data_IF_882502795660
#
_entry.id   IF_882502795660
#
_cell.length_a   1.000
_cell.length_b   1.000
_cell.length_c   1.000
_cell.angle_alpha   90.00
_cell.angle_beta   90.00
_cell.angle_gamma   90.00
#
_symmetry.space_group_name_H-M   'P 1'
#
loop_
_entity.id
_entity.type
_entity.pdbx_description
1 polymer ?
#
# COMPACT_ATOMS: atom_id res chain seq x y z
N UNK A 1 -1.50 -69.17 62.01
CA UNK A 1 -1.13 -68.41 61.07
C UNK A 1 -1.44 -67.30 60.47
N UNK A 2 -0.75 -66.23 61.05
CA UNK A 2 -1.34 -65.08 60.53
C UNK A 2 -0.05 -64.29 59.18
N UNK A 3 -1.00 -64.44 58.44
CA UNK A 3 -0.66 -63.44 57.33
C UNK A 3 -0.67 -62.46 57.29
N UNK A 4 0.36 -61.36 57.36
CA UNK A 4 0.42 -60.41 57.21
C UNK A 4 0.49 -59.63 55.65
N UNK A 5 -0.60 -58.80 55.47
CA UNK A 5 -0.84 -58.43 54.28
C UNK A 5 -0.29 -57.30 54.05
N UNK A 6 0.97 -56.69 54.20
CA UNK A 6 1.67 -55.15 53.81
C UNK A 6 1.05 -54.48 52.42
N UNK A 7 -0.49 -53.76 53.02
CA UNK A 7 -0.97 -53.21 51.72
C UNK A 7 0.37 -51.50 51.31
N UNK A 8 1.02 -51.87 50.71
CA UNK A 8 1.86 -51.13 49.73
C UNK A 8 0.98 -49.73 49.43
N UNK A 9 1.13 -48.37 50.13
CA UNK A 9 -0.01 -47.75 49.51
C UNK A 9 0.81 -46.73 48.31
N UNK A 10 0.47 -47.23 46.95
CA UNK A 10 1.16 -46.60 46.13
C UNK A 10 0.59 -44.99 46.05
N UNK A 11 1.06 -44.12 46.48
CA UNK A 11 0.86 -42.35 46.19
C UNK A 11 0.98 -41.92 44.85
N UNK A 12 0.37 -42.46 44.17
CA UNK A 12 0.24 -41.69 42.49
C UNK A 12 0.26 -39.97 42.84
N UNK A 13 1.34 -39.37 42.30
CA UNK A 13 1.31 -37.51 42.08
C UNK A 13 0.73 -37.52 40.92
N UNK A 14 -0.46 -36.82 40.64
CA UNK A 14 -0.35 -36.53 39.61
C UNK A 14 0.46 -35.42 39.17
N UNK A 15 1.22 -35.85 38.03
CA UNK A 15 1.96 -34.29 37.78
C UNK A 15 0.88 -34.12 36.63
N UNK A 16 0.76 -32.42 37.53
CA UNK A 16 0.21 -31.40 36.87
C UNK A 16 0.90 -31.21 35.33
N UNK A 17 0.67 -31.35 34.61
CA UNK A 17 1.49 -30.93 32.98
C UNK A 17 0.35 -29.49 33.38
N UNK A 18 1.63 -28.31 33.72
CA UNK A 18 1.36 -27.04 33.55
C UNK A 18 1.21 -27.07 31.73
N UNK A 19 0.44 -27.35 31.15
CA UNK A 19 0.15 -26.85 29.58
C UNK A 19 0.34 -25.55 29.98
N UNK A 20 1.27 -24.73 29.71
CA UNK A 20 1.70 -23.30 29.00
C UNK A 20 1.04 -23.20 27.96
N UNK A 21 -0.07 -22.50 28.05
CA UNK A 21 -0.62 -21.86 27.29
C UNK A 21 0.01 -20.99 26.93
N UNK A 22 0.91 -21.34 25.64
CA UNK A 22 1.74 -20.46 24.78
C UNK A 22 0.53 -19.63 24.34
N UNK A 23 1.09 -18.19 24.82
CA UNK A 23 0.58 -16.90 24.31
C UNK A 23 0.69 -17.29 23.26
N UNK A 24 -0.14 -17.16 22.16
CA UNK A 24 0.26 -17.22 21.10
C UNK A 24 0.68 -15.89 20.41
N UNK A 25 1.86 -15.32 20.80
CA UNK A 25 2.10 -14.12 20.39
C UNK A 25 2.63 -14.17 18.92
N UNK A 26 1.61 -14.32 18.11
CA UNK A 26 1.54 -13.70 16.92
C UNK A 26 2.71 -13.63 16.28
N UNK A 27 3.32 -14.15 15.29
CA UNK A 27 4.91 -14.20 15.33
C UNK A 27 4.48 -12.78 14.23
N UNK A 28 5.42 -11.30 14.87
CA UNK A 28 5.05 -10.10 14.14
C UNK A 28 5.85 -10.82 12.93
N UNK A 29 5.47 -11.18 11.74
CA UNK A 29 5.44 -11.21 10.67
C UNK A 29 5.23 -9.67 9.78
N UNK A 30 6.13 -9.17 9.44
CA UNK A 30 6.77 -7.92 8.57
C UNK A 30 6.11 -8.38 7.44
N UNK A 31 5.22 -9.59 7.54
CA UNK A 31 4.43 -9.75 6.00
C UNK A 31 3.08 -9.95 5.98
N UNK A 32 2.81 -9.25 7.40
CA UNK A 32 1.23 -9.62 8.03
C UNK A 32 0.75 -8.46 7.01
N UNK A 33 0.60 -7.98 6.22
CA UNK A 33 0.86 -6.41 5.65
C UNK A 33 0.40 -7.18 3.68
N UNK A 34 -0.10 -8.06 3.58
CA UNK A 34 -0.59 -9.12 2.43
C UNK A 34 -2.02 -8.71 1.75
N UNK A 35 -1.62 -7.25 1.15
CA UNK A 35 -3.03 -6.61 0.75
C UNK A 35 -4.48 -6.92 0.90
N UNK A 36 -4.23 -7.55 2.24
CA UNK A 36 -5.65 -7.46 3.50
C UNK A 36 -6.12 -6.45 4.39
N UNK A 37 -5.06 -5.96 5.17
CA UNK A 37 -5.15 -4.68 5.54
C UNK A 37 -5.44 -3.55 5.13
N UNK A 38 -6.65 -3.16 5.75
CA UNK A 38 -6.86 -1.43 5.32
C UNK A 38 -5.50 -0.91 4.86
N UNK A 39 -5.98 0.34 4.22
CA UNK A 39 -5.17 1.04 3.94
C UNK A 39 -5.88 2.81 4.73
N UNK A 40 -4.71 3.43 5.11
CA UNK A 40 -4.97 4.46 5.49
C UNK A 40 -5.45 5.37 3.97
N UNK A 41 -6.02 6.65 4.18
CA UNK A 41 -6.80 7.46 2.77
C UNK A 41 -5.60 8.11 2.72
N UNK A 42 -4.87 8.31 1.76
CA UNK A 42 -3.88 9.37 1.53
C UNK A 42 -4.59 10.98 1.74
N UNK A 43 -4.62 11.49 2.20
CA UNK A 43 -5.54 12.69 3.07
C UNK A 43 -4.57 13.81 2.01
N UNK A 44 -3.08 13.97 1.93
CA UNK A 44 -2.22 14.94 1.43
C UNK A 44 -1.84 14.64 0.05
N UNK A 45 -2.61 13.96 -0.63
CA UNK A 45 -2.45 13.00 -1.91
C UNK A 45 -1.87 14.36 -3.16
N UNK A 46 -2.40 15.38 -3.18
CA UNK A 46 -2.56 16.29 -3.94
C UNK A 46 -1.24 16.93 -4.28
N UNK A 47 -0.62 17.01 -2.75
CA UNK A 47 0.58 18.17 -2.38
C UNK A 47 1.56 17.34 -2.73
N UNK A 48 1.45 16.01 -2.25
CA UNK A 48 2.66 14.98 -2.43
C UNK A 48 2.95 14.67 -3.84
N UNK A 49 1.51 14.57 -5.02
CA UNK A 49 1.72 14.26 -6.54
C UNK A 49 2.58 15.48 -7.16
N UNK A 50 2.01 16.58 -6.58
CA UNK A 50 2.82 17.86 -7.22
C UNK A 50 4.53 17.94 -6.85
N UNK A 51 4.40 17.39 -5.61
CA UNK A 51 6.06 17.13 -5.20
C UNK A 51 6.53 16.47 -5.83
N UNK A 52 6.37 15.45 -6.05
CA UNK A 52 7.04 13.69 -6.55
C UNK A 52 6.80 14.68 -8.31
N UNK A 53 6.05 14.94 -8.92
CA UNK A 53 6.52 14.91 -10.12
C UNK A 53 7.20 16.13 -10.45
N UNK A 54 6.98 17.45 -9.55
CA UNK A 54 8.26 18.35 -9.77
C UNK A 54 9.88 17.67 -9.53
N UNK A 55 9.74 16.75 -9.11
CA UNK A 55 11.58 15.93 -9.18
C UNK A 55 11.31 14.83 -10.02
N UNK A 56 10.63 14.04 -10.17
CA UNK A 56 10.50 13.08 -10.98
C UNK A 56 10.46 13.48 -12.47
N UNK A 57 10.03 14.57 -12.90
CA UNK A 57 9.86 14.90 -14.39
C UNK A 57 11.10 15.44 -14.71
N UNK A 58 11.24 15.43 -15.87
CA UNK A 58 12.98 15.93 -16.47
C UNK A 58 12.53 17.53 -16.64
N UNK A 59 11.87 17.85 -17.06
CA UNK A 59 11.10 19.25 -17.05
C UNK A 59 9.20 19.70 -17.08
N UNK A 60 9.39 20.31 -15.93
CA UNK A 60 7.86 20.15 -14.86
C UNK A 60 7.05 21.07 -15.66
N UNK A 61 8.02 21.94 -16.58
CA UNK A 61 7.20 22.70 -16.77
C UNK A 61 6.96 22.89 -18.21
N UNK A 62 5.27 23.64 -18.00
CA UNK A 62 4.76 23.72 -19.83
C UNK A 62 3.64 22.14 -19.90
N UNK A 63 3.32 21.24 -18.68
CA UNK A 63 2.61 20.68 -18.83
C UNK A 63 1.43 20.89 -19.38
N UNK A 64 0.61 19.95 -20.17
CA UNK A 64 -0.25 20.43 -21.22
C UNK A 64 -1.86 18.87 -20.12
N UNK A 65 -3.12 18.81 -20.76
CA UNK A 65 -3.99 18.51 -20.60
C UNK A 65 -4.09 17.64 -19.27
N UNK A 66 -3.20 18.15 -17.94
CA UNK A 66 -3.40 17.48 -16.79
C UNK A 66 -5.36 16.98 -16.31
N UNK A 67 -5.09 15.91 -15.99
CA UNK A 67 -6.36 15.12 -15.37
C UNK A 67 -6.40 14.43 -14.35
N UNK A 68 -6.72 14.74 -13.04
CA UNK A 68 -6.53 13.33 -12.19
C UNK A 68 -7.73 12.52 -11.46
N UNK A 69 -8.06 11.39 -11.31
CA UNK A 69 -8.98 11.62 -10.14
C UNK A 69 -8.52 10.89 -9.06
N UNK A 70 -9.46 11.07 -7.91
CA UNK A 70 -9.60 10.92 -6.66
C UNK A 70 -9.02 9.68 -6.56
N UNK A 71 -8.34 9.50 -5.33
CA UNK A 71 -7.88 8.10 -4.68
C UNK A 71 -8.74 6.91 -4.57
N UNK A 72 -8.06 6.15 -4.79
CA UNK A 72 -9.07 4.64 -4.82
C UNK A 72 -8.13 3.09 -4.80
N UNK A 73 -9.07 2.55 -3.96
CA UNK A 73 -8.18 1.21 -3.55
C UNK A 73 -8.20 0.12 -4.75
N UNK A 74 -7.07 -0.62 -4.47
CA UNK A 74 -6.58 -0.79 -6.15
C UNK A 74 -5.66 -2.15 -5.80
N UNK A 75 -6.03 -3.47 -5.68
CA UNK A 75 -4.78 -4.62 -5.60
C UNK A 75 -3.79 -4.47 -6.44
N UNK A 76 -2.44 -3.91 -5.74
CA UNK A 76 -1.33 -4.12 -7.39
C UNK A 76 -0.36 -4.86 -6.17
N UNK A 77 -0.07 -5.84 -7.49
CA UNK A 77 1.27 -6.61 -7.52
C UNK A 77 0.74 -7.25 -5.39
N UNK A 78 -0.50 -7.82 -5.82
CA UNK A 78 -1.52 -8.96 -4.88
C UNK A 78 -1.62 -8.10 -3.36
N UNK A 79 -1.52 -7.05 -3.39
CA UNK A 79 -1.63 -6.19 -2.20
C UNK A 79 -2.57 -4.79 -2.10
N UNK A 80 -3.85 -4.45 -1.16
CA UNK A 80 -4.49 -3.27 -0.92
C UNK A 80 -3.57 -2.06 -0.77
N UNK A 81 -3.54 -1.54 -1.92
CA UNK A 81 -3.00 -0.12 -2.24
C UNK A 81 -4.14 1.19 -2.24
N UNK A 82 -4.15 2.22 -2.27
CA UNK A 82 -4.24 3.52 -2.51
C UNK A 82 -3.88 3.91 -3.81
N UNK A 83 -4.59 4.08 -4.80
CA UNK A 83 -3.65 4.57 -6.15
C UNK A 83 -4.37 5.69 -6.83
N UNK A 84 -3.30 6.99 -7.05
CA UNK A 84 -4.01 7.98 -7.52
C UNK A 84 -4.32 8.04 -9.45
N UNK A 85 -4.52 8.15 -9.92
CA UNK A 85 -4.71 8.05 -11.21
C UNK A 85 -4.46 9.09 -11.85
N UNK A 86 -3.83 9.52 -13.15
CA UNK A 86 -3.52 10.75 -13.75
C UNK A 86 -3.33 10.71 -14.94
N UNK A 87 -3.90 11.84 -16.04
CA UNK A 87 -2.91 11.90 -17.25
C UNK A 87 -2.25 13.42 -17.34
N UNK A 88 -1.36 13.59 -18.07
CA UNK A 88 -0.86 14.77 -18.62
C UNK A 88 -0.08 14.33 -19.97
N UNK A 89 0.46 15.36 -20.61
CA UNK A 89 1.71 15.08 -21.43
C UNK A 89 2.31 16.49 -21.13
N UNK A 90 3.31 15.61 -20.79
CA UNK A 90 5.04 16.54 -20.14
C UNK A 90 5.20 17.07 -21.78
N UNK A 91 5.95 18.44 -21.47
CA UNK A 91 6.79 19.10 -22.76
C UNK A 91 8.07 18.23 -22.83
N UNK A 92 8.15 17.80 -24.35
CA UNK A 92 9.87 16.98 -24.61
C UNK A 92 10.57 17.77 -24.84
N UNK A 93 11.94 17.32 -25.24
CA UNK A 93 12.96 18.33 -25.31
C UNK A 93 12.88 18.78 -26.71
N UNK A 94 12.10 18.39 -27.79
CA UNK A 94 12.13 19.06 -28.69
C UNK A 94 11.19 19.92 -29.14
N UNK A 95 10.55 20.37 -27.42
CA UNK A 95 9.04 21.22 -27.36
C UNK A 95 7.95 20.73 -27.75
N UNK A 96 8.04 19.25 -27.97
CA UNK A 96 6.43 18.83 -28.34
C UNK A 96 5.67 18.45 -27.27
N UNK A 97 4.62 17.83 -27.53
CA UNK A 97 4.07 16.81 -26.83
C UNK A 97 3.37 15.62 -26.81
N UNK A 98 3.70 14.53 -26.60
CA UNK A 98 3.07 13.42 -26.81
C UNK A 98 1.24 13.01 -26.77
N UNK A 99 0.69 12.24 -26.85
CA UNK A 99 -0.41 11.75 -26.51
C UNK A 99 -0.40 11.21 -24.70
N UNK A 100 -1.12 11.58 -23.62
CA UNK A 100 -1.27 11.91 -22.37
C UNK A 100 -1.94 10.19 -22.44
N UNK A 101 -0.96 9.51 -21.13
CA UNK A 101 -1.14 8.39 -21.21
C UNK A 101 -1.19 8.33 -19.41
N UNK A 102 -2.05 7.34 -19.05
CA UNK A 102 -2.59 6.96 -18.06
C UNK A 102 -1.25 6.06 -17.06
N UNK A 103 -0.87 7.29 -15.70
CA UNK A 103 -0.09 7.10 -15.10
C UNK A 103 -0.76 6.78 -13.59
N UNK A 104 -0.41 5.74 -12.33
CA UNK A 104 -0.82 5.94 -11.18
C UNK A 104 0.31 5.96 -10.27
N UNK A 105 -0.13 7.06 -9.19
CA UNK A 105 0.52 7.13 -8.37
C UNK A 105 0.46 6.20 -6.97
N UNK A 106 1.01 5.19 -6.44
CA UNK A 106 0.75 4.44 -5.84
C UNK A 106 1.11 5.08 -4.69
N UNK A 107 0.36 4.59 -3.29
CA UNK A 107 0.23 5.14 -1.85
C UNK A 107 0.36 3.73 -0.77
N UNK A 108 1.23 3.79 -0.25
CA UNK A 108 1.48 3.08 1.26
C UNK A 108 1.13 3.70 2.63
N UNK A 109 0.37 2.83 3.39
CA UNK A 109 0.13 3.50 4.64
C UNK A 109 -0.03 4.86 4.39
N UNK A 110 -0.60 5.70 3.59
CA UNK A 110 -1.36 6.64 3.09
C UNK A 110 -0.13 7.90 3.32
N UNK A 111 0.90 7.25 2.69
CA UNK A 111 2.48 7.95 1.82
C UNK A 111 2.61 7.87 0.53
N UNK A 112 3.06 8.66 -0.69
CA UNK A 112 3.74 8.55 -2.26
C UNK A 112 4.57 7.10 -1.24
N UNK A 113 4.49 6.44 -2.11
CA UNK A 113 5.32 5.59 -2.91
C UNK A 113 6.22 5.57 -3.90
N UNK A 114 5.39 5.27 -5.16
CA UNK A 114 5.81 5.14 -6.28
C UNK A 114 5.26 5.38 -7.48
N UNK A 115 5.51 5.98 -9.08
CA UNK A 115 5.10 5.96 -9.90
C UNK A 115 4.41 4.75 -10.78
N UNK A 116 4.00 4.32 -11.27
CA UNK A 116 3.35 2.86 -12.31
C UNK A 116 3.13 4.01 -13.63
N UNK A 117 3.96 4.08 -14.63
CA UNK A 117 4.54 4.52 -15.61
C UNK A 117 3.15 3.64 -17.13
N UNK A 118 2.51 2.64 -16.51
CA UNK A 118 1.62 2.24 -18.15
C UNK A 118 0.27 1.62 -17.08
N UNK A 119 -0.40 2.39 -16.27
CA UNK A 119 -1.59 2.40 -15.61
C UNK A 119 -3.07 2.01 -16.03
N UNK A 120 -2.54 1.48 -17.49
CA UNK A 120 -4.07 1.73 -17.83
C UNK A 120 -5.02 0.14 -16.98
N UNK A 121 -4.50 -0.94 -16.84
CA UNK A 121 -5.54 -1.61 -15.63
C UNK A 121 -5.80 -1.17 -14.65
N UNK A 122 -5.17 -0.73 -13.45
CA UNK A 122 -5.41 -0.04 -12.01
C UNK A 122 -6.02 0.99 -12.25
N UNK A 123 -5.94 1.71 -13.47
CA UNK A 123 -7.00 3.04 -13.39
C UNK A 123 -7.91 3.23 -14.15
N UNK A 124 -8.46 1.57 -14.84
CA UNK A 124 -9.84 1.43 -15.30
C UNK A 124 -10.99 2.10 -14.84
N UNK A 125 -11.96 2.70 -15.57
CA UNK A 125 -13.09 2.91 -15.34
C UNK A 125 -13.37 4.00 -14.32
N UNK A 126 -12.25 4.85 -14.04
CA UNK A 126 -12.05 6.11 -12.80
C UNK A 126 -12.52 7.76 -13.80
N UNK A 127 -13.35 8.23 -13.16
CA UNK A 127 -13.34 9.74 -13.72
C UNK A 127 -12.23 10.26 -13.35
N UNK A 128 -12.15 11.37 -14.13
CA UNK A 128 -11.23 12.65 -14.20
C UNK A 128 -11.78 13.39 -13.92
N UNK A 129 -11.28 14.39 -13.49
CA UNK A 129 -11.29 16.26 -13.32
C UNK A 129 -9.80 16.98 -13.87
N UNK A 130 -10.06 18.09 -14.13
CA UNK A 130 -8.41 19.04 -14.34
C UNK A 130 -7.82 19.39 -12.92
N UNK A 131 -6.77 19.04 -13.34
CA UNK A 131 -5.57 19.66 -12.42
C UNK A 131 -4.73 20.55 -12.94
N UNK A 132 -5.42 21.73 -12.39
CA UNK A 132 -4.86 22.92 -13.20
C UNK A 132 -3.23 23.01 -12.36
N UNK A 133 -3.27 23.07 -11.09
CA UNK A 133 -1.80 22.70 -10.29
C UNK A 133 -0.46 22.56 -10.72
N UNK A 134 -1.01 20.77 -11.62
CA UNK A 134 0.22 20.16 -12.33
C UNK A 134 0.73 21.20 -13.29
N UNK A 135 -0.54 22.05 -14.47
CA UNK A 135 -0.15 22.86 -15.17
C UNK A 135 0.59 24.02 -15.44
N UNK A 136 0.63 24.33 -13.71
CA UNK A 136 1.19 25.32 -13.50
C UNK A 136 2.81 25.47 -12.43
N UNK A 137 3.40 23.78 -12.55
CA UNK A 137 4.58 23.83 -11.70
C UNK A 137 5.75 24.77 -12.89
N UNK A 138 6.65 25.00 -11.57
CA UNK A 138 7.36 25.93 -12.25
C UNK A 138 9.10 25.20 -11.49
N UNK A 139 10.15 25.40 -12.06
CA UNK A 139 11.08 25.00 -11.63
C UNK A 139 12.01 25.12 -9.95
#
# INVERSE_FOLDING_TARGET
LRSSVKIAAVVLLPLALSACASDESKPITFTDDRGVSSQPFPKNYRTEVLAFLKTYLNDPVGIRGAVMAEPIERVVGGRLRYVVCLRFSPRESDGGYREPRERAILFVDGRLDRIIENAAEPCAGLAYAPFAELEKLTR
#
